data_IF_837105065642
#
_entry.id   IF_837105065642
#
_cell.length_a   1.000
_cell.length_b   1.000
_cell.length_c   1.000
_cell.angle_alpha   90.00
_cell.angle_beta   90.00
_cell.angle_gamma   90.00
#
_symmetry.space_group_name_H-M   'P 1'
#
loop_
_entity.id
_entity.type
_entity.pdbx_description
1 polymer ?
#
# COMPACT_ATOMS: atom_id res chain seq x y z
N UNK A 1 0.53 0.58 17.21
CA UNK A 1 -0.23 -0.31 16.37
C UNK A 1 -0.17 0.45 15.37
N UNK A 2 1.39 -0.19 14.61
CA UNK A 2 1.79 0.32 13.42
C UNK A 2 1.61 0.02 11.73
N UNK A 3 0.40 -0.25 11.68
CA UNK A 3 -0.18 -0.68 10.41
C UNK A 3 -0.91 0.39 9.76
N UNK A 4 -1.37 1.45 10.26
CA UNK A 4 -2.14 2.51 9.67
C UNK A 4 -2.19 3.47 8.80
N UNK A 5 -0.76 3.19 8.11
CA UNK A 5 -0.57 3.75 7.32
C UNK A 5 -0.71 3.65 5.59
N UNK A 6 -0.45 2.23 5.78
CA UNK A 6 0.11 1.40 4.17
C UNK A 6 -1.26 0.82 3.50
N UNK A 7 -1.74 1.05 2.77
CA UNK A 7 -2.55 0.45 1.96
C UNK A 7 -1.88 -0.64 1.06
N UNK A 8 -2.33 -2.03 0.97
CA UNK A 8 -2.11 -2.71 0.06
C UNK A 8 -3.00 -3.21 -0.95
N UNK A 9 -2.41 -3.18 -2.77
CA UNK A 9 -2.96 -2.69 -3.88
C UNK A 9 -2.25 -3.95 -4.53
N UNK A 10 -3.61 -5.24 -5.01
CA UNK A 10 -3.18 -5.76 -6.27
C UNK A 10 -3.25 -4.97 -7.77
N UNK A 11 -1.81 -4.57 -8.06
CA UNK A 11 -1.62 -4.27 -9.12
C UNK A 11 -1.24 -4.97 -10.27
N UNK A 12 -2.29 -5.04 -11.69
CA UNK A 12 -1.88 -6.11 -12.69
C UNK A 12 -1.69 -4.92 -13.86
N UNK A 13 -0.39 -5.71 -14.04
CA UNK A 13 0.47 -4.56 -15.55
C UNK A 13 -0.35 -5.64 -16.72
N UNK A 14 -0.97 -4.93 -17.60
CA UNK A 14 -2.15 -5.23 -18.70
C UNK A 14 -1.49 -5.13 -19.78
N UNK A 15 -1.24 -5.70 -21.03
CA UNK A 15 -0.76 -5.36 -22.45
C UNK A 15 -2.09 -6.17 -23.36
N UNK A 16 -2.67 -5.31 -24.58
CA UNK A 16 -3.77 -6.16 -25.17
C UNK A 16 -4.43 -7.23 -24.41
N UNK A 17 -5.20 -6.65 -23.26
CA UNK A 17 -5.78 -7.01 -22.63
C UNK A 17 -5.36 -8.13 -21.76
N UNK A 18 -4.26 -9.04 -21.97
CA UNK A 18 -3.53 -10.33 -20.94
C UNK A 18 -2.95 -9.26 -20.01
N UNK A 19 -2.60 -10.26 -18.74
CA UNK A 19 -1.88 -10.06 -17.75
C UNK A 19 -0.35 -10.15 -17.86
N UNK A 20 0.29 -9.40 -17.51
CA UNK A 20 1.52 -9.63 -17.98
C UNK A 20 2.56 -9.77 -16.47
N UNK A 21 2.38 -8.92 -15.63
CA UNK A 21 2.53 -8.70 -14.06
C UNK A 21 1.32 -8.84 -13.20
N UNK A 22 1.64 -9.59 -12.06
CA UNK A 22 0.61 -9.17 -10.86
C UNK A 22 1.80 -9.03 -9.73
N UNK A 23 1.44 -7.68 -8.98
CA UNK A 23 2.01 -7.89 -7.66
C UNK A 23 1.26 -6.85 -6.87
N UNK A 24 1.45 -7.46 -5.12
CA UNK A 24 1.45 -6.49 -4.18
C UNK A 24 1.79 -5.32 -3.58
N UNK A 25 1.75 -4.34 -4.00
CA UNK A 25 2.47 -2.77 -3.27
C UNK A 25 1.71 -2.36 -2.09
N UNK A 26 2.83 -2.09 -1.40
CA UNK A 26 2.25 -1.49 -0.25
C UNK A 26 2.76 0.30 -0.64
N UNK A 27 1.71 0.62 -0.52
CA UNK A 27 1.80 2.05 -0.46
C UNK A 27 1.99 2.95 0.25
N UNK A 28 2.31 4.45 0.62
CA UNK A 28 1.43 5.77 1.48
C UNK A 28 1.63 6.55 0.70
N UNK A 29 0.41 7.34 0.90
CA UNK A 29 -0.28 8.59 -0.15
C UNK A 29 0.30 9.72 0.83
N UNK A 30 0.66 11.04 0.15
CA UNK A 30 1.39 11.48 0.94
C UNK A 30 0.51 12.79 0.50
N UNK A 31 0.19 14.12 1.33
CA UNK A 31 -0.50 15.13 0.87
C UNK A 31 0.23 16.10 0.15
N UNK A 32 -0.11 16.88 -0.27
CA UNK A 32 0.50 18.28 -1.45
C UNK A 32 1.65 19.23 -0.10
N UNK A 33 0.75 19.58 0.59
CA UNK A 33 1.06 20.31 2.00
C UNK A 33 1.38 19.64 2.93
N UNK A 34 1.86 18.24 2.64
CA UNK A 34 2.74 17.56 4.04
C UNK A 34 1.62 16.64 4.81
N UNK A 35 1.80 15.70 5.38
CA UNK A 35 1.53 14.84 5.89
C UNK A 35 1.10 13.70 5.57
N UNK A 36 0.45 12.27 5.44
CA UNK A 36 -0.10 11.57 5.26
C UNK A 36 -1.36 11.22 4.78
N UNK A 37 -1.93 10.77 4.15
CA UNK A 37 -3.13 10.61 3.78
C UNK A 37 -3.34 9.30 4.97
N UNK A 38 -4.44 9.46 5.37
CA UNK A 38 -4.99 8.26 6.75
C UNK A 38 -5.76 7.28 6.04
N UNK A 39 -6.02 6.05 5.70
CA UNK A 39 -6.45 5.13 5.29
C UNK A 39 -7.70 5.10 4.72
N UNK A 40 -8.72 5.91 6.30
CA UNK A 40 -10.01 5.76 6.16
C UNK A 40 -10.74 7.09 5.35
N UNK A 41 -9.47 8.14 4.80
CA UNK A 41 -10.01 9.04 4.27
C UNK A 41 -9.59 8.88 2.61
N UNK A 42 -9.10 7.79 2.57
CA UNK A 42 -8.50 7.07 1.06
C UNK A 42 -9.36 6.08 0.90
N UNK A 43 -10.34 5.50 2.09
CA UNK A 43 -11.85 4.48 1.78
C UNK A 43 -13.05 5.59 1.28
N UNK A 44 -12.82 6.66 1.98
CA UNK A 44 -13.82 7.48 1.75
C UNK A 44 -13.86 8.08 0.05
N UNK A 45 -12.88 8.38 -0.22
CA UNK A 45 -12.35 8.71 -1.32
C UNK A 45 -12.68 7.99 -2.92
N UNK A 46 -12.24 6.37 -2.45
CA UNK A 46 -12.08 5.58 -3.78
C UNK A 46 -13.53 5.00 -3.57
N UNK A 47 -14.62 5.16 -2.60
CA UNK A 47 -15.42 4.52 -2.22
C UNK A 47 -15.76 3.19 -1.92
N UNK A 48 -14.72 2.40 -0.86
CA UNK A 48 -14.17 1.22 -0.29
C UNK A 48 -15.59 0.53 -0.57
N UNK A 49 -15.29 -0.97 -1.43
CA UNK A 49 -16.87 -1.74 -1.24
C UNK A 49 -16.64 -2.58 0.20
N UNK A 50 -17.91 -2.77 0.56
CA UNK A 50 -17.94 -2.78 1.94
C UNK A 50 -17.76 -4.75 1.94
N UNK A 51 -17.81 -5.27 1.14
CA UNK A 51 -17.64 -6.79 0.23
C UNK A 51 -16.04 -6.85 0.48
N UNK A 52 -14.91 -6.08 0.99
CA UNK A 52 -13.78 -6.36 0.83
C UNK A 52 -13.18 -7.60 1.48
N UNK A 53 -12.57 -8.73 1.09
CA UNK A 53 -12.38 -9.97 1.55
C UNK A 53 -10.91 -9.39 2.77
N UNK A 54 -10.84 -9.95 4.16
CA UNK A 54 -9.67 -9.51 4.88
C UNK A 54 -8.25 -10.15 3.89
N UNK A 55 -7.18 -9.57 4.16
CA UNK A 55 -5.97 -9.75 3.51
C UNK A 55 -5.59 -11.00 4.20
N UNK A 56 -5.04 -11.93 3.23
CA UNK A 56 -4.64 -13.55 3.28
C UNK A 56 -3.30 -13.25 4.43
N UNK A 57 -3.42 -14.26 5.17
CA UNK A 57 -2.19 -14.12 6.40
C UNK A 57 -0.54 -14.33 5.64
N UNK A 58 -0.34 -14.68 4.86
CA UNK A 58 0.67 -14.48 4.06
C UNK A 58 1.03 -12.76 3.60
N UNK A 59 -0.07 -12.20 3.05
CA UNK A 59 0.28 -10.67 2.59
C UNK A 59 0.47 -10.05 3.99
N UNK A 60 -0.35 -10.40 5.00
CA UNK A 60 0.07 -9.68 6.51
C UNK A 60 1.83 -10.31 7.20
N UNK A 61 2.02 -11.17 7.28
CA UNK A 61 3.40 -11.94 7.49
C UNK A 61 4.28 -10.76 6.48
N UNK A 62 4.10 -10.92 5.35
CA UNK A 62 4.84 -9.94 3.82
C UNK A 62 5.34 -8.70 5.17
N UNK A 63 4.55 -8.20 4.78
CA UNK A 63 3.70 -6.36 5.37
C UNK A 63 4.79 -6.27 6.62
N UNK A 64 4.69 -7.35 7.20
CA UNK A 64 5.24 -6.93 8.58
C UNK A 64 7.42 -7.18 8.18
N UNK A 65 7.35 -8.23 7.70
CA UNK A 65 8.82 -8.30 6.87
C UNK A 65 9.33 -7.42 6.34
N UNK A 66 8.79 -6.50 5.20
CA UNK A 66 9.15 -5.96 4.30
C UNK A 66 8.62 -3.69 4.99
N UNK A 67 8.24 -4.30 6.17
CA UNK A 67 8.23 -3.07 6.88
C UNK A 67 9.20 -1.54 6.49
N UNK A 68 8.40 -0.48 5.59
CA UNK A 68 9.83 -0.03 5.95
C UNK A 68 9.48 1.25 6.80
N UNK A 69 10.71 1.81 7.41
CA UNK A 69 11.20 2.70 8.63
C UNK A 69 9.87 3.81 8.52
N UNK A 70 9.85 4.10 9.62
CA UNK A 70 8.52 4.71 10.07
C UNK A 70 8.81 6.27 9.65
N UNK A 71 7.18 7.35 9.41
CA UNK A 71 7.16 8.13 8.72
C UNK A 71 8.45 9.52 8.97
N UNK A 72 9.23 9.55 10.29
CA UNK A 72 10.28 10.19 10.36
C UNK A 72 11.21 9.88 10.55
N UNK A 73 11.45 8.46 9.70
CA UNK A 73 12.46 7.93 10.36
C UNK A 73 13.40 8.48 8.42
N UNK A 74 14.81 8.48 8.02
CA UNK A 74 14.56 8.42 6.73
C UNK A 74 15.14 7.14 5.92
N UNK A 75 14.62 6.98 5.18
CA UNK A 75 14.43 5.81 3.95
C UNK A 75 14.82 6.13 2.81
N UNK A 76 15.67 5.96 2.53
CA UNK A 76 17.07 6.06 1.76
C UNK A 76 16.82 5.32 0.49
N UNK A 77 16.54 5.38 -0.81
CA UNK A 77 16.73 4.52 -2.05
C UNK A 77 18.26 4.32 -2.48
N UNK A 78 19.09 4.49 -1.61
CA UNK A 78 20.71 3.77 -2.74
C UNK A 78 20.26 2.64 -2.97
N UNK A 79 21.53 2.75 -4.60
CA UNK A 79 21.69 1.48 -5.08
C UNK A 79 22.99 1.62 -5.73
N UNK A 80 24.63 1.29 -4.72
CA UNK A 80 25.27 1.57 -4.88
C UNK A 80 25.89 -0.01 -5.84
#
# INVERSE_FOLDING_TARGET
DHLGVHLAIDHRAVVDGEVYAEMIVRARFLRRTGGVVNTEELFEALHRPDDLPPLPQWIVDWAAGAALPSTKAPAPSLWD
#
